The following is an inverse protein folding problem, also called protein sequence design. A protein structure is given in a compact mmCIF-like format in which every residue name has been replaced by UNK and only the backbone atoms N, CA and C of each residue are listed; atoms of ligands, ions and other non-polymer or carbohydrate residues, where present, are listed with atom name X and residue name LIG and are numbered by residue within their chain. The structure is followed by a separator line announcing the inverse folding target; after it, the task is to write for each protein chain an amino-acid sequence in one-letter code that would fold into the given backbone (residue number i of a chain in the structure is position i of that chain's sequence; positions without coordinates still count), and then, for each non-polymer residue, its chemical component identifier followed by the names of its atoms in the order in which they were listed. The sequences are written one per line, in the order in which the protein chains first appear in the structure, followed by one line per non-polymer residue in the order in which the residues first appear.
data_IF_348745632816
#
_entry.id   IF_348745632816
#
_cell.length_a   1.000
_cell.length_b   1.000
_cell.length_c   1.000
_cell.angle_alpha   90.00
_cell.angle_beta   90.00
_cell.angle_gamma   90.00
#
_symmetry.space_group_name_H-M   'P 1'
#
loop_
_entity.id
_entity.type
_entity.pdbx_description
1 polymer ?
#
# COMPACT_ATOMS: atom_id res chain seq x y z
N UNK A 1 5.22 -2.94 14.79
CA UNK A 1 5.26 -2.86 13.82
C UNK A 1 6.68 -1.75 14.19
N UNK A 2 8.02 -1.78 14.02
CA UNK A 2 8.84 -0.42 14.63
C UNK A 2 8.25 0.11 13.07
N UNK A 3 7.42 1.27 13.23
CA UNK A 3 7.40 2.08 11.86
C UNK A 3 8.28 2.44 11.14
N UNK A 4 9.27 3.16 12.27
CA UNK A 4 10.60 3.64 11.88
C UNK A 4 11.43 2.65 11.09
N UNK A 5 11.27 1.63 11.15
CA UNK A 5 12.25 0.32 10.85
C UNK A 5 11.55 -0.06 9.14
N UNK A 6 10.30 0.03 9.53
CA UNK A 6 9.44 -0.23 8.08
C UNK A 6 9.11 0.73 7.08
N UNK A 7 9.45 1.93 7.73
CA UNK A 7 9.88 3.34 6.63
C UNK A 7 10.69 3.35 5.83
N UNK A 8 12.03 3.02 6.69
CA UNK A 8 13.49 2.34 6.08
C UNK A 8 13.54 1.37 5.11
N UNK A 9 13.18 0.38 5.61
CA UNK A 9 13.39 -0.92 4.57
C UNK A 9 12.44 -0.43 3.36
N UNK A 10 11.09 -0.27 3.68
CA UNK A 10 10.58 0.98 1.99
C UNK A 10 11.56 1.69 1.44
N UNK A 11 11.63 2.29 2.45
CA UNK A 11 12.97 3.56 1.19
C UNK A 11 13.74 2.39 0.87
N UNK A 12 14.91 1.69 1.58
CA UNK A 12 15.79 0.90 0.77
C UNK A 12 15.00 0.54 -0.58
N UNK A 13 13.88 -0.23 -0.17
CA UNK A 13 13.18 -1.23 -2.09
C UNK A 13 13.21 -0.59 -2.73
N UNK A 14 13.41 0.66 -2.67
CA UNK A 14 12.58 1.95 -3.85
C UNK A 14 10.91 1.67 -4.44
N UNK A 15 10.18 1.38 -2.95
CA UNK A 15 8.56 1.10 -3.10
C UNK A 15 8.63 2.72 -3.14
N UNK A 16 7.53 3.27 -3.84
CA UNK A 16 6.70 4.82 -3.30
C UNK A 16 6.13 4.75 -2.50
N UNK A 17 6.55 5.35 -1.38
CA UNK A 17 6.06 5.73 -0.32
C UNK A 17 5.10 7.10 -0.18
N UNK A 18 3.79 7.26 0.11
CA UNK A 18 2.70 8.38 -0.19
C UNK A 18 2.09 8.47 1.38
N UNK A 19 1.86 9.80 1.54
CA UNK A 19 0.75 10.22 2.58
C UNK A 19 -0.20 9.89 2.35
N UNK A 20 -1.22 9.63 3.30
CA UNK A 20 -2.16 8.88 2.92
C UNK A 20 -3.17 10.62 2.75
N UNK A 21 -2.53 11.77 3.36
CA UNK A 21 -3.22 12.87 2.80
C UNK A 21 -3.30 13.23 0.92
N UNK A 22 -2.23 12.46 0.50
CA UNK A 22 -2.10 12.87 -0.66
C UNK A 22 -3.70 12.56 -1.54
N UNK A 23 -4.20 11.76 -1.05
CA UNK A 23 -5.72 10.94 -1.33
C UNK A 23 -7.09 12.05 -1.27
N UNK A 24 -7.40 11.79 -1.77
CA UNK A 24 -9.09 12.34 -1.72
C UNK A 24 -10.04 11.47 -1.67
N UNK A 25 -10.36 10.70 -0.81
CA UNK A 25 -11.02 9.71 -0.29
C UNK A 25 -12.49 9.84 -0.77
N UNK A 26 -13.16 8.81 -1.66
CA UNK A 26 -14.42 8.92 -2.95
C UNK A 26 -15.21 8.15 -2.40
N UNK A 27 -15.13 6.79 -1.57
CA UNK A 27 -15.66 5.44 -1.16
C UNK A 27 -15.03 4.90 -0.05
N UNK A 28 -15.87 4.38 0.53
CA UNK A 28 -15.07 3.11 1.53
C UNK A 28 -16.25 1.75 0.79
N UNK A 29 -15.42 0.90 -0.33
CA UNK A 29 -16.22 -0.10 -0.27
C UNK A 29 -16.14 -1.32 -0.33
N UNK A 30 -15.31 -1.57 0.75
CA UNK A 30 -15.78 -2.80 1.86
C UNK A 30 -15.02 -2.55 2.85
N UNK A 31 -15.76 -3.24 3.93
CA UNK A 31 -15.36 -3.44 5.63
C UNK A 31 -15.51 -4.63 5.74
N UNK A 32 -14.69 -5.57 5.56
CA UNK A 32 -14.49 -7.12 5.95
C UNK A 32 -13.38 -7.37 7.74
N UNK A 33 -13.33 -8.58 8.02
CA UNK A 33 -12.99 -8.90 9.11
C UNK A 33 -11.41 -8.59 9.02
N UNK A 34 -10.93 -8.89 7.61
CA UNK A 34 -9.75 -9.04 7.23
C UNK A 34 -8.82 -7.62 6.50
N UNK A 35 -10.24 -6.83 6.52
CA UNK A 35 -9.36 -5.32 5.82
C UNK A 35 -10.93 -4.25 5.07
N UNK A 36 -10.28 -2.99 6.10
CA UNK A 36 -10.98 -1.95 5.31
C UNK A 36 -10.03 -1.88 4.00
N UNK A 37 -11.38 -1.39 3.00
CA UNK A 37 -10.78 -0.91 1.53
C UNK A 37 -11.31 0.45 1.56
N UNK A 38 -10.57 1.67 0.83
CA UNK A 38 -11.50 2.78 0.57
C UNK A 38 -10.95 2.69 -0.93
N UNK A 39 -11.59 3.39 -2.15
CA UNK A 39 -11.76 4.02 -3.23
C UNK A 39 -11.06 5.87 -2.80
N UNK A 40 -9.99 5.86 -3.86
CA UNK A 40 -9.64 7.31 -3.63
C UNK A 40 -9.23 7.77 -4.60
N UNK A 41 -8.92 9.08 -4.94
CA UNK A 41 -8.17 10.06 -6.14
C UNK A 41 -6.75 9.78 -5.55
N UNK A 42 -5.86 9.24 -6.34
CA UNK A 42 -4.52 9.57 -6.04
C UNK A 42 -4.11 11.30 -6.70
N UNK A 43 -3.98 12.28 -6.22
CA UNK A 43 -3.83 13.68 -7.12
C UNK A 43 -3.07 13.77 -8.09
N UNK A 44 -1.53 13.13 -7.59
CA UNK A 44 -0.37 13.30 -8.19
C UNK A 44 0.10 12.60 -9.53
N UNK A 45 -1.14 11.20 -9.86
CA UNK A 45 -1.05 10.81 -10.90
C UNK A 45 -2.78 10.73 -11.60
N UNK A 46 -3.77 11.13 -11.27
CA UNK A 46 -4.83 11.78 -11.39
C UNK A 46 -5.91 10.23 -11.89
N UNK A 47 -5.55 9.46 -10.81
CA UNK A 47 -6.12 8.16 -11.05
C UNK A 47 -6.97 7.83 -10.05
N UNK A 48 -7.35 7.12 -10.28
CA UNK A 48 -8.57 6.09 -9.04
C UNK A 48 -7.70 4.89 -8.74
N UNK A 49 -7.78 4.84 -7.44
CA UNK A 49 -6.90 3.74 -6.39
C UNK A 49 -7.86 3.33 -5.71
N UNK A 50 -7.49 1.70 -5.19
CA UNK A 50 -8.02 0.90 -3.71
C UNK A 50 -6.86 1.05 -2.70
N UNK A 51 -7.10 2.04 -1.78
CA UNK A 51 -6.56 1.96 -0.36
C UNK A 51 -6.53 0.71 0.59
N UNK A 52 -5.92 -0.75 0.43
CA UNK A 52 -5.98 -1.20 0.83
C UNK A 52 -5.26 -1.88 2.48
N UNK A 53 -6.07 -1.33 3.86
CA UNK A 53 -5.28 -1.35 4.85
C UNK A 53 -3.94 -2.37 4.94
N UNK A 54 -2.68 -2.40 5.10
CA UNK A 54 -1.94 -3.11 5.46
C UNK A 54 -1.66 -3.64 7.15
N UNK A 55 -2.38 -4.68 7.24
CA UNK A 55 -2.54 -5.46 8.77
C UNK A 55 -1.02 -6.36 8.83
N UNK A 56 -0.11 -5.40 9.30
CA UNK A 56 1.66 -5.97 9.39
C UNK A 56 1.54 -6.25 10.99
N UNK A 57 1.34 -7.43 11.37
CA UNK A 57 1.03 -7.41 13.37
C UNK A 57 2.69 -6.64 13.68
N UNK A 58 2.17 -6.29 14.86
CA UNK A 58 3.18 -5.55 15.54
C UNK A 58 4.23 -5.94 16.40
N UNK A 59 4.79 -7.15 16.49
CA UNK A 59 5.24 -8.27 16.85
C UNK A 59 6.29 -8.97 16.00
N UNK A 60 6.32 -8.74 14.64
CA UNK A 60 6.84 -9.15 13.41
C UNK A 60 8.60 -8.42 13.81
N UNK A 61 9.58 -9.00 13.70
CA UNK A 61 10.78 -9.43 13.68
C UNK A 61 11.43 -8.63 11.94
N UNK A 62 12.40 -7.44 12.27
CA UNK A 62 13.36 -7.77 11.33
C UNK A 62 12.99 -8.59 9.94
N UNK A 63 13.23 -9.53 9.89
CA UNK A 63 13.72 -10.36 9.09
C UNK A 63 12.32 -10.69 8.42
N UNK A 64 10.99 -11.03 8.80
CA UNK A 64 10.08 -10.53 8.42
C UNK A 64 9.35 -9.76 7.78
N UNK A 65 9.81 -8.44 8.25
CA UNK A 65 9.75 -7.07 7.30
C UNK A 65 10.06 -7.34 6.60
N UNK A 66 11.32 -7.65 6.02
CA UNK A 66 12.61 -7.78 4.72
C UNK A 66 11.63 -8.73 4.09
N UNK A 67 10.87 -10.00 4.42
CA UNK A 67 10.31 -10.95 3.53
C UNK A 67 9.09 -10.05 2.68
N UNK A 68 8.50 -9.80 3.35
CA UNK A 68 7.20 -9.16 3.07
C UNK A 68 7.64 -7.79 2.41
N UNK A 69 8.43 -6.97 2.68
CA UNK A 69 8.71 -6.07 1.76
C UNK A 69 9.97 -6.85 0.07
N UNK A 70 10.26 -7.58 0.09
CA UNK A 70 10.42 -8.61 -0.96
C UNK A 70 9.36 -8.85 -2.12
N UNK A 71 8.09 -9.69 -1.36
CA UNK A 71 7.20 -9.56 -1.98
C UNK A 71 6.47 -8.33 -2.52
N UNK A 72 6.56 -7.65 -1.85
CA UNK A 72 6.03 -6.34 -2.50
C UNK A 72 6.52 -5.99 -3.79
N UNK A 73 7.75 -5.96 -4.10
CA UNK A 73 8.85 -5.66 -4.82
C UNK A 73 8.76 -6.85 -6.03
N UNK A 74 8.40 -8.04 -5.51
CA UNK A 74 8.04 -8.75 -6.55
C UNK A 74 6.58 -8.71 -7.11
N UNK A 75 5.85 -7.82 -6.64
CA UNK A 75 4.14 -7.06 -6.83
C UNK A 75 4.50 -6.06 -7.90
N UNK A 76 5.52 -5.40 -7.13
CA UNK A 76 5.61 -4.20 -8.13
C UNK A 76 6.58 -4.36 -9.16
N UNK A 77 7.30 -5.51 -9.51
CA UNK A 77 7.44 -5.89 -10.91
C UNK A 77 6.66 -6.43 -11.85
N UNK A 78 5.97 -7.22 -11.28
CA UNK A 78 4.61 -7.96 -12.13
C UNK A 78 3.54 -7.05 -12.58
N UNK A 79 3.56 -6.23 -12.01
CA UNK A 79 2.64 -5.22 -12.34
C UNK A 79 2.89 -4.36 -13.18
N UNK A 80 4.22 -4.58 -13.35
CA UNK A 80 4.36 -3.42 -14.58
C UNK A 80 5.67 -4.09 -15.84
N UNK A 81 5.70 -3.74 -16.81
CA UNK A 81 4.27 -3.35 -17.39
C UNK A 81 2.84 -3.58 -17.02
N UNK A 82 1.64 -3.06 -17.31
CA UNK A 82 0.12 -3.08 -16.83
C UNK A 82 -0.40 -4.21 -17.67
N UNK A 83 -1.04 -5.00 -16.46
CA UNK A 83 -1.39 -6.32 -17.42
C UNK A 83 -2.58 -6.60 -17.25
N UNK A 84 -4.09 -6.89 -17.74
CA UNK A 84 -5.40 -7.19 -17.74
C UNK A 84 -5.93 -7.73 -16.67
N UNK A 85 -5.02 -8.75 -15.83
CA UNK A 85 -5.18 -9.89 -14.93
C UNK A 85 -4.41 -8.96 -13.96
N UNK A 86 -3.60 -7.99 -13.79
CA UNK A 86 -2.75 -8.29 -12.60
C UNK A 86 -3.20 -6.73 -12.25
N UNK A 87 -3.55 -6.51 -11.11
CA UNK A 87 -3.94 -5.06 -10.58
C UNK A 87 -2.44 -4.18 -10.20
N UNK A 88 -2.03 -3.35 -11.01
CA UNK A 88 -1.00 -2.33 -10.94
C UNK A 88 -0.85 -1.86 -9.46
N UNK A 89 0.16 -1.74 -9.15
CA UNK A 89 0.68 -1.63 -7.68
C UNK A 89 1.54 -0.38 -7.65
N UNK A 90 0.88 0.69 -7.22
CA UNK A 90 1.56 1.82 -6.59
C UNK A 90 2.56 1.89 -6.03
N UNK A 91 2.47 1.44 -4.84
CA UNK A 91 2.91 1.58 -4.05
C UNK A 91 2.74 1.47 -2.29
N UNK A 92 2.75 2.19 -1.57
CA UNK A 92 2.63 1.88 -0.09
C UNK A 92 1.98 3.52 0.21
N UNK A 93 0.76 3.80 1.38
CA UNK A 93 0.33 4.89 2.18
C UNK A 93 0.66 4.59 3.32
N UNK A 94 1.22 5.68 4.05
CA UNK A 94 0.90 6.13 5.17
C UNK A 94 0.54 6.99 6.14
N UNK A 95 -0.42 6.71 6.95
CA UNK A 95 -1.49 7.32 7.84
C UNK A 95 -0.66 7.21 8.82
N UNK A 96 -0.13 8.51 9.01
CA UNK A 96 1.02 9.02 9.97
C UNK A 96 -0.13 9.66 11.78
N UNK A 97 -1.22 9.50 11.90
CA UNK A 97 -1.74 9.69 12.49
C UNK A 97 -2.73 8.76 13.54
N UNK A 98 -2.81 7.67 12.41
CA UNK A 98 -3.16 6.22 12.75
C UNK A 98 -2.12 5.24 13.21
N UNK A 99 -0.78 5.42 13.01
CA UNK A 99 0.03 4.53 12.48
C UNK A 99 0.18 3.08 11.25
N UNK A 100 -0.97 3.81 10.01
CA UNK A 100 -1.40 3.14 9.70
C UNK A 100 -0.87 3.05 8.16
N UNK A 101 -0.44 1.70 7.78
CA UNK A 101 -0.14 1.58 6.13
C UNK A 101 -1.34 0.81 5.45
N UNK A 102 -1.43 1.39 4.18
CA UNK A 102 -2.24 1.20 2.69
C UNK A 102 -1.50 0.51 1.57
N UNK A 103 -2.09 -0.67 1.22
CA UNK A 103 -1.18 -0.99 -0.10
C UNK A 103 -2.42 -0.13 -0.97
N UNK A 104 -1.14 0.62 -2.19
CA UNK A 104 -1.86 1.64 -3.35
C UNK A 104 -2.31 0.96 -4.56
N UNK A 105 -3.40 0.28 -4.93
CA UNK A 105 -3.61 -0.47 -6.09
C UNK A 105 -4.49 0.04 -7.13
N UNK A 106 -4.54 -0.19 -8.36
CA UNK A 106 -5.64 -0.22 -9.11
C UNK A 106 -7.00 -0.69 -9.06
N UNK A 107 -8.01 0.23 -9.33
CA UNK A 107 -9.35 -0.01 -9.43
C UNK A 107 -9.32 -0.74 -10.54
N UNK A 108 -10.16 -1.27 -10.36
CA UNK A 108 -10.53 -2.53 -11.37
C UNK A 108 -12.64 -2.58 -10.93
N UNK A 109 -13.03 -2.13 -12.07
CA UNK A 109 -14.69 -2.17 -12.16
C UNK A 109 -15.29 -3.67 -12.03
#
# INVERSE_FOLDING_TARGET
MNPILFDNILKESGIKLYNYNDFTILEKIGKSESANVEKARLESLECIVILKILKVKMSLGEHVIREFIVELQTLHEVSEPPHPHIRHFYGVAKDNNKDQYFLVLQYAD
#
